data_IF_737555150251
#
_entry.id   IF_737555150251
#
_cell.length_a   1.000
_cell.length_b   1.000
_cell.length_c   1.000
_cell.angle_alpha   90.00
_cell.angle_beta   90.00
_cell.angle_gamma   90.00
#
_symmetry.space_group_name_H-M   'P 1'
#
loop_
_entity.id
_entity.type
_entity.pdbx_description
1 polymer ?
#
# COMPACT_ATOMS: atom_id res chain seq x y z
N UNK A 1 25.19 -59.49 -41.50
CA UNK A 1 24.38 -57.96 -42.26
C UNK A 1 23.84 -57.29 -40.90
N UNK A 2 24.54 -56.40 -40.60
CA UNK A 2 24.12 -55.51 -39.20
C UNK A 2 23.48 -54.87 -39.42
N UNK A 3 22.57 -54.14 -39.28
CA UNK A 3 21.60 -52.99 -38.82
C UNK A 3 22.06 -52.11 -37.95
N UNK A 4 22.45 -51.29 -38.14
CA UNK A 4 22.43 -50.08 -37.31
C UNK A 4 21.42 -49.22 -37.42
N UNK A 5 20.68 -49.35 -35.96
CA UNK A 5 19.81 -48.45 -35.52
C UNK A 5 20.09 -46.77 -35.20
N UNK A 6 19.88 -46.26 -35.75
CA UNK A 6 20.32 -44.65 -35.87
C UNK A 6 19.01 -43.90 -34.80
N UNK A 7 19.25 -43.62 -33.20
CA UNK A 7 18.46 -43.05 -33.05
C UNK A 7 18.56 -41.15 -32.43
N UNK A 8 17.68 -40.86 -33.25
CA UNK A 8 17.66 -39.29 -33.63
C UNK A 8 17.73 -38.84 -32.11
N UNK A 9 18.30 -38.48 -31.25
CA UNK A 9 18.08 -37.48 -30.13
C UNK A 9 17.72 -36.10 -30.23
N UNK A 10 16.44 -35.89 -30.57
CA UNK A 10 16.16 -33.99 -30.84
C UNK A 10 16.63 -33.56 -29.39
N UNK A 11 16.96 -32.78 -29.41
CA UNK A 11 17.74 -31.69 -28.54
C UNK A 11 16.68 -30.79 -28.32
N UNK A 12 15.28 -30.71 -27.61
CA UNK A 12 14.69 -29.48 -27.73
C UNK A 12 15.27 -28.70 -26.62
N UNK A 13 15.88 -27.81 -27.62
CA UNK A 13 16.55 -26.02 -26.90
C UNK A 13 15.47 -25.95 -26.15
N UNK A 14 14.94 -25.81 -24.95
CA UNK A 14 14.26 -24.44 -24.45
C UNK A 14 14.31 -23.23 -24.55
N UNK A 15 13.53 -22.64 -25.60
CA UNK A 15 13.51 -20.91 -26.03
C UNK A 15 13.27 -20.97 -24.61
N UNK A 16 14.25 -20.19 -24.08
CA UNK A 16 13.79 -18.95 -23.37
C UNK A 16 13.38 -17.78 -23.58
N UNK A 17 11.69 -17.72 -22.98
CA UNK A 17 10.83 -16.48 -23.81
C UNK A 17 11.76 -14.72 -23.23
N UNK A 18 12.03 -14.06 -24.12
CA UNK A 18 12.63 -13.00 -24.24
C UNK A 18 11.87 -11.50 -23.82
N UNK A 19 11.10 -11.84 -22.83
CA UNK A 19 9.95 -11.11 -22.06
C UNK A 19 10.59 -9.51 -21.40
N UNK A 20 10.28 -8.41 -21.60
CA UNK A 20 10.95 -7.29 -21.01
C UNK A 20 10.98 -7.43 -19.52
N UNK A 21 11.97 -7.26 -18.90
CA UNK A 21 12.29 -6.82 -17.67
C UNK A 21 11.30 -6.36 -17.12
N UNK A 22 10.28 -6.40 -15.93
CA UNK A 22 9.81 -5.36 -15.62
C UNK A 22 9.50 -5.71 -13.76
N UNK A 23 9.64 -5.23 -13.04
CA UNK A 23 9.29 -4.80 -11.70
C UNK A 23 8.15 -3.31 -11.65
N UNK A 24 7.40 -4.12 -10.79
CA UNK A 24 6.33 -3.22 -10.14
C UNK A 24 6.26 -3.54 -8.79
N UNK A 25 6.96 -1.65 -7.78
CA UNK A 25 6.39 -1.77 -6.23
C UNK A 25 5.67 -0.90 -5.80
N UNK A 26 5.57 -0.92 -4.57
CA UNK A 26 4.25 -0.15 -4.36
C UNK A 26 4.80 -0.09 -3.06
N UNK A 27 4.55 1.02 -2.25
CA UNK A 27 4.25 1.12 -0.54
C UNK A 27 3.69 2.81 -0.39
N UNK A 28 3.00 2.62 1.04
CA UNK A 28 2.34 3.97 1.72
C UNK A 28 3.54 4.76 2.17
N UNK A 29 3.20 5.85 1.75
CA UNK A 29 4.01 7.45 1.93
C UNK A 29 2.67 8.42 2.71
N UNK A 30 3.59 8.64 4.01
CA UNK A 30 2.20 9.32 4.78
C UNK A 30 1.90 10.87 3.85
N UNK A 31 1.09 11.45 4.25
CA UNK A 31 0.62 12.89 3.76
C UNK A 31 0.77 12.49 2.00
N UNK A 32 1.06 12.12 1.55
CA UNK A 32 0.97 11.63 0.15
C UNK A 32 -0.50 10.05 -0.55
N UNK A 33 -0.39 9.13 0.57
CA UNK A 33 -1.04 7.73 -0.03
C UNK A 33 -0.13 6.79 -0.59
N UNK A 34 -0.54 6.39 -1.82
CA UNK A 34 0.30 5.52 -2.59
C UNK A 34 1.28 6.02 -3.71
N UNK A 35 2.52 5.29 -3.36
CA UNK A 35 3.39 5.68 -4.21
C UNK A 35 3.75 4.19 -5.22
N UNK A 36 3.59 4.32 -6.19
CA UNK A 36 3.92 2.61 -7.05
C UNK A 36 4.96 3.02 -7.95
N UNK A 37 5.88 2.42 -8.12
CA UNK A 37 6.70 2.40 -8.82
C UNK A 37 6.85 1.67 -9.78
N UNK A 38 6.96 1.73 -11.21
CA UNK A 38 7.25 0.35 -12.57
C UNK A 38 8.27 0.85 -13.20
N UNK A 39 9.01 -0.26 -13.03
CA UNK A 39 10.63 0.22 -13.72
C UNK A 39 10.76 -0.83 -14.96
N UNK A 40 11.30 -0.69 -15.79
CA UNK A 40 11.78 -1.30 -16.75
C UNK A 40 12.93 -1.67 -17.29
N UNK A 41 13.28 -2.83 -17.87
CA UNK A 41 14.54 -2.97 -18.47
C UNK A 41 14.61 -3.92 -19.71
N UNK A 42 14.46 -3.20 -21.02
CA UNK A 42 14.35 -3.72 -22.02
C UNK A 42 15.42 -4.69 -22.62
N UNK A 43 15.42 -5.75 -23.20
CA UNK A 43 16.31 -6.73 -23.91
C UNK A 43 17.13 -5.66 -24.50
N UNK A 44 18.86 -6.83 -24.67
CA UNK A 44 19.84 -5.94 -25.35
C UNK A 44 19.37 -5.31 -26.97
N UNK A 45 19.88 -4.27 -26.79
CA UNK A 45 19.95 -3.41 -28.58
C UNK A 45 17.92 -3.72 -29.33
N UNK A 46 16.79 -3.80 -27.93
CA UNK A 46 15.54 -3.10 -27.92
C UNK A 46 15.81 -1.80 -27.50
N UNK A 47 14.74 -0.73 -27.64
CA UNK A 47 13.77 0.16 -27.20
C UNK A 47 13.10 0.42 -26.77
N UNK A 48 12.47 1.66 -25.94
CA UNK A 48 11.38 1.78 -25.67
C UNK A 48 10.51 2.08 -26.40
N UNK A 49 9.31 1.72 -26.72
CA UNK A 49 8.45 2.21 -27.83
C UNK A 49 7.45 2.90 -26.98
N UNK A 50 6.72 2.45 -26.18
CA UNK A 50 5.88 2.96 -25.25
C UNK A 50 5.84 2.32 -23.78
N UNK A 51 4.77 3.09 -22.77
CA UNK A 51 4.64 2.60 -21.98
C UNK A 51 3.13 2.65 -21.46
N UNK A 52 2.13 1.77 -21.46
CA UNK A 52 0.76 2.01 -21.07
C UNK A 52 0.55 1.88 -19.22
N UNK A 53 -0.56 2.28 -18.67
CA UNK A 53 -0.60 2.65 -17.53
C UNK A 53 -2.30 2.26 -17.31
N UNK A 54 -3.04 1.58 -16.60
CA UNK A 54 -4.19 1.05 -16.51
C UNK A 54 -4.62 1.38 -15.02
N UNK A 55 -5.47 1.78 -14.66
CA UNK A 55 -6.28 1.54 -13.30
C UNK A 55 -7.63 0.70 -13.35
N UNK A 56 -7.81 -0.36 -12.84
CA UNK A 56 -8.70 -1.37 -12.94
C UNK A 56 -9.07 -1.83 -14.27
N UNK A 57 -8.12 -1.99 -14.94
CA UNK A 57 -8.08 -2.57 -16.40
C UNK A 57 -8.71 -1.43 -17.71
N UNK A 58 -8.55 -0.33 -17.17
CA UNK A 58 -8.74 0.88 -18.16
C UNK A 58 -8.08 1.90 -18.51
N UNK A 59 -7.36 1.69 -19.45
CA UNK A 59 -6.09 2.90 -19.75
C UNK A 59 -6.31 4.00 -19.69
N UNK A 60 -5.41 5.12 -18.69
CA UNK A 60 -5.55 6.65 -18.78
C UNK A 60 -4.18 7.01 -18.66
N UNK A 61 -3.14 6.27 -19.20
CA UNK A 61 -1.88 7.08 -19.58
C UNK A 61 -1.12 6.46 -20.60
N UNK A 62 -0.44 6.59 -21.90
CA UNK A 62 0.48 6.20 -22.45
C UNK A 62 2.07 7.25 -22.51
N UNK A 63 3.05 6.73 -21.90
CA UNK A 63 4.45 7.16 -22.16
C UNK A 63 5.04 6.46 -23.63
N UNK A 64 5.54 7.68 -24.24
CA UNK A 64 5.92 6.92 -25.61
C UNK A 64 7.36 8.52 -26.06
N UNK A 65 8.43 7.75 -25.89
CA UNK A 65 9.79 8.51 -26.32
C UNK A 65 9.75 9.59 -27.33
N UNK A 66 9.68 8.42 -28.12
CA UNK A 66 9.44 9.47 -30.14
C UNK A 66 8.77 11.06 -30.01
N UNK A 67 7.58 10.54 -28.87
CA UNK A 67 6.53 11.77 -28.35
C UNK A 67 6.76 12.63 -27.72
N UNK A 68 7.29 12.57 -26.65
CA UNK A 68 7.10 13.28 -25.23
C UNK A 68 8.29 13.67 -24.81
N UNK A 69 9.64 12.85 -25.59
CA UNK A 69 10.66 13.09 -25.30
C UNK A 69 11.16 12.15 -23.96
N UNK A 70 12.54 12.49 -23.03
CA UNK A 70 13.10 11.89 -21.73
C UNK A 70 12.41 11.87 -20.86
N UNK A 71 11.18 12.04 -20.43
CA UNK A 71 10.06 12.37 -19.51
C UNK A 71 8.56 12.43 -20.16
N UNK A 72 7.55 12.36 -19.15
CA UNK A 72 6.34 12.90 -19.26
C UNK A 72 5.64 12.96 -18.01
N UNK A 73 5.04 13.93 -17.86
CA UNK A 73 4.53 14.07 -16.32
C UNK A 73 2.99 14.15 -16.38
N UNK A 74 2.14 13.98 -15.67
CA UNK A 74 0.20 13.94 -16.21
C UNK A 74 -0.08 13.86 -14.43
N UNK A 75 -1.41 14.75 -14.66
CA UNK A 75 -1.89 14.77 -13.26
C UNK A 75 -3.32 14.46 -13.88
N UNK A 76 -3.84 13.40 -12.96
CA UNK A 76 -5.33 12.78 -13.28
C UNK A 76 -6.02 13.10 -12.10
N UNK A 77 -7.14 14.15 -12.09
CA UNK A 77 -8.46 14.17 -10.95
C UNK A 77 -9.15 13.74 -11.48
N UNK A 78 -9.87 12.53 -10.14
CA UNK A 78 -11.07 12.24 -9.77
C UNK A 78 -12.02 12.65 -8.53
N UNK A 79 -13.32 12.60 -8.63
CA UNK A 79 -13.70 12.82 -7.04
C UNK A 79 -13.09 12.21 -5.99
N UNK A 80 -12.74 11.35 -6.00
CA UNK A 80 -11.97 10.21 -5.27
C UNK A 80 -10.94 10.79 -4.43
N UNK A 81 -9.75 10.89 -5.64
CA UNK A 81 -8.30 11.37 -5.56
C UNK A 81 -7.45 12.04 -6.61
N UNK A 82 -6.19 12.73 -6.36
CA UNK A 82 -5.43 12.87 -7.38
C UNK A 82 -4.87 11.35 -7.91
N UNK A 83 -3.93 11.47 -8.95
CA UNK A 83 -3.21 10.39 -9.57
C UNK A 83 -2.25 11.76 -10.33
N UNK A 84 -0.95 11.93 -9.57
CA UNK A 84 0.32 12.16 -10.01
C UNK A 84 1.11 11.21 -10.86
N UNK A 85 1.48 11.17 -12.44
CA UNK A 85 2.18 10.05 -12.97
C UNK A 85 3.56 11.43 -13.67
N UNK A 86 4.75 10.38 -13.20
CA UNK A 86 6.09 10.62 -13.83
C UNK A 86 6.66 9.04 -14.23
N UNK A 87 6.84 9.33 -15.39
CA UNK A 87 7.55 8.79 -16.51
C UNK A 87 8.54 9.51 -17.27
N UNK A 88 10.12 8.68 -16.63
CA UNK A 88 11.01 8.91 -17.76
C UNK A 88 12.35 7.73 -17.78
N UNK A 89 13.12 7.82 -19.39
CA UNK A 89 14.03 7.31 -19.73
C UNK A 89 15.19 7.39 -18.81
N UNK A 90 15.88 6.41 -18.47
CA UNK A 90 16.89 6.67 -17.15
C UNK A 90 18.44 6.13 -18.19
N UNK A 91 18.47 5.58 -18.90
CA UNK A 91 19.49 5.10 -19.86
C UNK A 91 19.48 5.83 -21.26
N UNK A 92 20.28 5.81 -21.91
CA UNK A 92 20.32 6.42 -23.44
C UNK A 92 19.34 5.65 -23.88
N UNK A 93 18.71 5.64 -25.03
CA UNK A 93 18.09 4.68 -26.12
C UNK A 93 16.94 4.13 -25.36
N UNK A 94 16.53 4.63 -23.73
CA UNK A 94 15.31 4.14 -23.38
C UNK A 94 15.49 2.84 -23.10
N UNK A 95 16.34 2.11 -23.02
CA UNK A 95 16.98 0.65 -22.18
C UNK A 95 16.09 0.41 -21.13
N UNK A 96 16.29 1.35 -20.58
CA UNK A 96 15.30 1.34 -18.69
C UNK A 96 14.86 2.84 -18.38
N UNK A 97 13.80 2.43 -17.66
CA UNK A 97 13.53 3.58 -17.12
C UNK A 97 12.49 3.57 -16.01
N UNK A 98 11.78 4.36 -15.60
CA UNK A 98 10.92 4.47 -14.43
C UNK A 98 9.15 4.90 -14.77
N UNK A 99 8.01 4.96 -13.87
CA UNK A 99 6.98 5.36 -13.79
C UNK A 99 6.78 5.04 -12.69
N UNK A 100 6.78 6.63 -12.16
CA UNK A 100 6.12 6.78 -11.01
C UNK A 100 4.99 7.28 -10.49
N UNK A 101 3.67 6.38 -10.23
CA UNK A 101 2.28 7.16 -9.50
C UNK A 101 2.29 7.14 -8.14
N UNK A 102 2.04 8.71 -7.99
CA UNK A 102 1.25 9.44 -6.53
C UNK A 102 0.09 8.59 -6.41
N UNK A 103 -0.39 8.10 -5.69
CA UNK A 103 -1.93 8.05 -5.39
C UNK A 103 -2.64 9.19 -4.20
N UNK A 104 -3.07 10.01 -4.06
CA UNK A 104 -3.58 11.12 -3.25
C UNK A 104 -4.96 10.84 -2.79
N UNK A 105 -5.66 10.46 -2.17
CA UNK A 105 -6.63 10.06 -1.76
C UNK A 105 -7.11 11.61 -0.56
N UNK A 106 -8.37 12.05 -1.75
CA UNK A 106 -9.29 12.99 -1.23
C UNK A 106 -10.41 12.57 -0.29
N UNK A 107 -10.79 11.72 -0.43
CA UNK A 107 -11.59 10.61 1.06
C UNK A 107 -10.77 9.50 1.37
N UNK A 108 -11.44 8.64 2.59
CA UNK A 108 -10.98 6.83 2.70
C UNK A 108 -11.36 6.06 1.71
N UNK A 109 -10.46 5.49 1.06
CA UNK A 109 -10.57 4.19 -0.02
C UNK A 109 -11.43 3.30 0.09
N UNK A 110 -12.44 2.55 -0.40
CA UNK A 110 -13.41 1.61 -0.15
C UNK A 110 -13.18 0.37 -0.46
N UNK A 111 -12.64 0.30 -1.51
CA UNK A 111 -11.90 -0.86 -2.56
C UNK A 111 -10.47 -1.06 -2.75
N UNK A 112 -9.93 -2.09 -2.69
CA UNK A 112 -8.82 -2.86 -3.57
C UNK A 112 -8.81 -2.33 -4.67
N UNK A 113 -7.88 -1.88 -5.68
CA UNK A 113 -7.74 -1.65 -7.11
C UNK A 113 -6.45 -2.20 -7.63
N UNK A 114 -6.41 -2.48 -8.76
CA UNK A 114 -5.12 -2.68 -9.24
C UNK A 114 -4.83 -1.79 -10.47
N UNK A 115 -3.61 -1.84 -10.61
CA UNK A 115 -2.78 -0.69 -11.27
C UNK A 115 -2.06 -1.83 -11.93
N UNK A 116 -1.96 -1.23 -13.34
CA UNK A 116 -1.28 -2.70 -14.22
C UNK A 116 -0.09 -1.46 -15.07
N UNK A 117 0.87 -1.77 -15.49
CA UNK A 117 1.92 -1.25 -16.03
C UNK A 117 2.46 -2.58 -17.20
N UNK A 118 2.02 -1.99 -18.39
CA UNK A 118 2.39 -2.41 -19.49
C UNK A 118 3.65 -1.66 -20.26
N UNK A 119 4.43 -2.36 -20.66
CA UNK A 119 5.98 -2.04 -21.62
C UNK A 119 5.95 -2.70 -22.70
N UNK A 120 6.40 -1.95 -24.18
CA UNK A 120 6.10 -2.04 -25.01
C UNK A 120 7.50 -1.76 -25.99
N UNK A 121 8.55 -2.82 -26.32
CA UNK A 121 9.50 -2.52 -27.08
C UNK A 121 9.43 -1.87 -28.49
N UNK A 122 10.65 -1.57 -29.27
CA UNK A 122 10.20 -1.15 -30.34
C UNK A 122 10.25 -2.43 -32.05
N UNK A 123 10.11 -1.96 -33.39
CA UNK A 123 10.63 -2.65 -33.91
C UNK A 123 11.85 -3.11 -34.02
N UNK A 124 12.69 -4.48 -34.56
CA UNK A 124 11.59 -5.08 -35.43
C UNK A 124 11.16 -6.64 -33.66
N UNK A 125 11.32 -6.29 -32.95
CA UNK A 125 11.09 -7.25 -31.88
C UNK A 125 10.12 -7.04 -30.87
N UNK A 126 9.16 -6.44 -30.76
CA UNK A 126 8.18 -5.51 -30.26
C UNK A 126 7.69 -6.24 -28.92
N UNK A 127 8.62 -6.50 -28.06
CA UNK A 127 8.35 -7.29 -27.45
C UNK A 127 7.44 -6.24 -26.50
N UNK A 128 6.51 -7.26 -25.36
CA UNK A 128 6.06 -6.71 -24.16
C UNK A 128 6.17 -7.11 -22.99
N UNK A 129 5.74 -6.57 -22.07
CA UNK A 129 5.79 -7.24 -20.68
C UNK A 129 4.38 -6.37 -19.80
N UNK A 130 3.93 -6.71 -19.26
CA UNK A 130 2.64 -6.37 -18.24
C UNK A 130 2.95 -6.77 -17.05
N UNK A 131 2.86 -6.05 -16.17
CA UNK A 131 2.74 -6.70 -14.52
C UNK A 131 2.05 -5.72 -13.57
N UNK A 132 0.74 -6.66 -13.10
CA UNK A 132 0.06 -5.66 -12.04
C UNK A 132 0.41 -5.37 -10.31
N UNK A 133 -0.28 -4.64 -10.12
CA UNK A 133 0.03 -4.26 -8.94
C UNK A 133 -1.17 -4.10 -7.84
N UNK A 134 -1.35 -5.02 -7.18
CA UNK A 134 -3.12 -4.75 -6.33
C UNK A 134 -2.21 -4.24 -5.34
N UNK A 135 -2.83 -3.04 -5.26
CA UNK A 135 -3.32 -1.56 -4.12
C UNK A 135 -4.24 -2.12 -3.43
N UNK A 136 -3.64 -2.42 -2.11
CA UNK A 136 -5.00 -3.11 -1.47
C UNK A 136 -4.91 -1.36 -0.04
N UNK A 137 -6.35 -1.34 0.09
CA UNK A 137 -6.46 -0.52 1.10
C UNK A 137 -6.30 -1.34 2.60
N UNK A 138 -4.96 -1.02 2.75
CA UNK A 138 -4.68 -1.14 3.73
C UNK A 138 -3.34 -0.61 4.57
N UNK A 139 -3.62 0.25 5.73
CA UNK A 139 -2.28 0.70 6.67
C UNK A 139 -2.56 0.05 7.66
N UNK A 140 -1.55 -1.31 8.57
CA UNK A 140 -2.03 -1.44 9.53
C UNK A 140 -2.13 0.20 10.57
N UNK A 141 -2.74 -0.43 11.75
CA UNK A 141 -2.79 0.51 12.88
C UNK A 141 -1.45 0.98 13.43
N UNK A 142 -1.17 2.44 13.29
CA UNK A 142 -0.39 2.80 14.50
C UNK A 142 0.04 1.99 15.67
N UNK A 143 0.62 2.09 16.36
CA UNK A 143 0.72 2.34 18.17
C UNK A 143 0.04 3.10 18.44
N UNK A 144 -0.93 2.32 19.43
CA UNK A 144 -1.79 3.45 20.32
C UNK A 144 -0.69 3.98 21.93
N UNK A 145 -1.43 5.20 21.42
CA UNK A 145 -1.45 6.41 22.19
C UNK A 145 -1.98 7.16 23.27
N UNK A 146 -1.72 6.62 24.79
CA UNK A 146 -2.85 6.56 25.75
C UNK A 146 -1.93 7.87 26.90
N UNK A 147 -3.42 8.76 27.02
CA UNK A 147 -3.00 9.35 28.34
C UNK A 147 -4.29 9.55 29.25
N UNK A 148 -3.63 9.43 30.23
CA UNK A 148 -4.67 9.77 31.57
C UNK A 148 -4.95 11.30 31.62
N UNK A 149 -6.16 10.82 31.89
CA UNK A 149 -7.26 12.41 32.45
C UNK A 149 -7.21 12.39 33.88
N UNK A 150 -6.55 12.23 35.08
CA UNK A 150 -6.63 12.68 35.98
C UNK A 150 -7.99 13.19 36.24
N UNK A 151 -8.85 12.98 37.45
CA UNK A 151 -9.76 13.76 38.43
C UNK A 151 -8.79 14.60 38.91
N UNK A 152 -9.11 15.66 39.14
CA UNK A 152 -8.57 16.81 40.09
C UNK A 152 -8.66 16.67 41.91
N UNK A 153 -9.29 15.43 42.38
CA UNK A 153 -9.23 15.20 43.22
C UNK A 153 -8.75 13.73 43.55
N UNK A 154 -7.45 13.91 44.36
CA UNK A 154 -6.65 13.19 45.06
C UNK A 154 -7.36 11.66 45.57
N UNK A 155 -8.89 12.34 46.30
CA UNK A 155 -9.61 10.86 47.24
C UNK A 155 -10.44 10.49 46.15
N UNK A 156 -10.45 10.55 44.42
CA UNK A 156 -11.39 10.16 43.58
C UNK A 156 -10.65 9.15 43.02
N UNK A 157 -11.22 7.71 43.26
CA UNK A 157 -10.38 6.43 42.42
C UNK A 157 -11.10 6.25 41.14
N UNK A 158 -12.11 7.37 40.79
CA UNK A 158 -11.80 7.49 39.28
C UNK A 158 -11.21 7.96 38.16
N UNK A 159 -10.43 7.07 37.42
CA UNK A 159 -9.34 7.71 36.40
C UNK A 159 -9.94 7.71 34.74
N UNK A 160 -10.01 8.64 34.48
CA UNK A 160 -10.51 8.40 32.64
C UNK A 160 -9.15 8.62 31.65
N UNK A 161 -9.09 7.71 30.85
CA UNK A 161 -8.14 6.98 29.77
C UNK A 161 -8.65 7.56 28.66
N UNK A 162 -7.75 7.93 27.65
CA UNK A 162 -7.94 8.20 26.18
C UNK A 162 -6.81 7.87 25.34
N UNK A 163 -7.49 6.92 24.12
CA UNK A 163 -6.90 6.06 23.48
C UNK A 163 -6.69 7.03 22.29
N UNK A 164 -5.51 6.84 21.28
CA UNK A 164 -5.75 6.87 20.06
C UNK A 164 -4.99 5.93 18.79
N UNK A 165 -5.14 6.03 17.94
CA UNK A 165 -4.38 5.53 16.85
C UNK A 165 -4.82 5.89 15.38
N UNK A 166 -4.20 5.58 15.34
CA UNK A 166 -4.15 5.81 12.90
C UNK A 166 -4.16 4.42 12.02
N UNK A 167 -4.87 4.57 11.25
CA UNK A 167 -4.48 3.57 10.30
C UNK A 167 -5.86 3.47 9.29
N UNK A 168 -5.89 2.69 8.60
CA UNK A 168 -6.52 2.35 7.05
C UNK A 168 -6.67 0.80 7.02
N UNK A 169 -7.91 0.16 7.25
CA UNK A 169 -9.10 0.69 7.36
C UNK A 169 -9.68 1.38 8.83
N UNK A 170 -10.44 2.08 9.33
CA UNK A 170 -10.42 2.54 10.68
C UNK A 170 -9.86 1.96 11.93
N UNK A 171 -8.74 1.54 12.84
CA UNK A 171 -8.98 1.22 13.58
C UNK A 171 -9.73 0.96 15.19
N UNK A 172 -10.32 0.16 15.35
CA UNK A 172 -11.13 -0.31 16.97
C UNK A 172 -10.43 -0.08 17.82
N UNK A 173 -10.47 0.36 18.74
CA UNK A 173 -9.81 0.65 20.03
C UNK A 173 -10.56 -0.56 20.72
N UNK A 174 -9.45 -1.25 21.44
CA UNK A 174 -10.18 -2.68 22.34
C UNK A 174 -9.63 -2.04 23.68
N UNK A 175 -10.63 -1.81 24.90
CA UNK A 175 -10.05 -1.80 26.15
C UNK A 175 -9.81 -3.25 26.49
N UNK A 176 -8.83 -3.44 27.76
CA UNK A 176 -9.11 -4.30 28.53
C UNK A 176 -8.38 -4.19 29.81
N UNK A 177 -8.80 -4.29 31.21
CA UNK A 177 -8.81 -4.40 32.46
C UNK A 177 -8.48 -5.44 33.19
N UNK A 178 -7.38 -5.89 33.21
CA UNK A 178 -6.34 -7.51 33.37
C UNK A 178 -6.61 -8.26 32.04
N UNK A 179 -6.77 -9.50 32.13
CA UNK A 179 -7.67 -10.09 30.85
C UNK A 179 -8.92 -9.81 30.01
N UNK A 180 -9.98 -9.34 31.18
CA UNK A 180 -11.33 -8.79 30.55
C UNK A 180 -11.59 -7.63 29.78
N UNK A 181 -11.78 -8.04 28.67
CA UNK A 181 -12.61 -6.64 27.75
C UNK A 181 -13.63 -5.81 28.35
N UNK A 182 -13.16 -4.29 27.90
CA UNK A 182 -14.19 -3.67 28.80
C UNK A 182 -14.65 -2.75 27.16
N UNK A 183 -15.99 -2.77 27.49
CA UNK A 183 -16.58 -1.62 27.06
C UNK A 183 -15.89 -0.09 26.99
N UNK A 184 -15.82 0.91 25.99
CA UNK A 184 -15.48 1.91 25.83
C UNK A 184 -16.50 2.98 26.38
N UNK A 185 -16.32 3.94 27.25
CA UNK A 185 -17.52 4.72 26.89
C UNK A 185 -17.56 6.05 26.01
N UNK A 186 -16.57 6.23 25.16
CA UNK A 186 -16.67 7.30 23.82
C UNK A 186 -15.60 6.23 22.88
N UNK A 187 -16.24 6.47 21.56
CA UNK A 187 -15.29 5.64 20.58
C UNK A 187 -15.43 6.68 19.31
N UNK A 188 -14.52 7.15 18.58
CA UNK A 188 -15.00 7.98 17.28
C UNK A 188 -13.53 8.24 16.55
N UNK A 189 -14.27 8.28 15.45
CA UNK A 189 -13.34 8.31 13.87
C UNK A 189 -13.15 9.54 12.91
N UNK A 190 -12.37 9.57 12.09
CA UNK A 190 -12.46 10.74 11.68
C UNK A 190 -11.22 10.64 10.43
N UNK A 191 -11.40 10.88 9.67
CA UNK A 191 -10.71 10.84 8.46
C UNK A 191 -9.87 12.11 8.64
N UNK A 192 -8.20 11.88 8.15
CA UNK A 192 -7.18 13.30 8.29
C UNK A 192 -7.23 13.17 7.37
N UNK A 193 -7.46 14.29 6.31
CA UNK A 193 -6.78 14.87 4.87
C UNK A 193 -5.65 14.82 4.79
N UNK A 194 -4.69 15.47 5.56
CA UNK A 194 -2.94 15.63 5.72
C UNK A 194 -2.64 14.11 5.54
N UNK A 195 -2.70 13.37 6.94
CA UNK A 195 -2.21 11.87 6.90
C UNK A 195 -2.38 10.99 5.56
N UNK A 196 -3.58 11.07 5.14
CA UNK A 196 -4.57 9.76 4.79
C UNK A 196 -5.13 8.99 5.65
N UNK A 197 -4.92 9.07 6.49
CA UNK A 197 -5.57 8.14 7.62
C UNK A 197 -6.43 8.35 8.16
N UNK A 198 -7.32 7.04 8.66
CA UNK A 198 -8.45 7.47 9.65
C UNK A 198 -7.50 7.53 10.92
N UNK A 199 -8.20 8.32 11.73
CA UNK A 199 -7.72 8.79 13.26
C UNK A 199 -8.81 8.28 14.28
N UNK A 200 -8.51 7.77 15.07
CA UNK A 200 -9.81 6.55 16.00
C UNK A 200 -9.19 7.35 17.65
N UNK A 201 -10.11 7.70 17.89
CA UNK A 201 -10.25 7.84 19.34
C UNK A 201 -10.91 7.14 20.23
N UNK A 202 -10.36 6.90 21.24
CA UNK A 202 -11.36 6.30 22.32
C UNK A 202 -11.20 6.44 23.67
N UNK A 203 -11.75 7.00 24.60
CA UNK A 203 -12.06 7.34 26.10
C UNK A 203 -12.85 6.21 26.88
N UNK A 204 -12.17 5.53 28.30
CA UNK A 204 -12.37 4.85 29.09
C UNK A 204 -12.63 4.98 30.52
N UNK A 205 -13.36 4.98 30.96
CA UNK A 205 -13.82 5.34 32.56
C UNK A 205 -13.60 4.65 33.36
N UNK A 206 -12.79 3.89 34.82
CA UNK A 206 -13.01 2.90 35.56
C UNK A 206 -12.69 3.64 37.05
N UNK A 207 -13.36 2.84 38.01
CA UNK A 207 -13.43 2.86 39.21
C UNK A 207 -11.29 2.26 39.40
N UNK A 208 -11.05 2.56 40.37
CA UNK A 208 -9.51 1.78 41.01
C UNK A 208 -10.12 1.36 42.29
N UNK A 209 -10.30 -0.66 41.59
CA UNK A 209 -10.73 -1.08 42.78
C UNK A 209 -9.64 -1.90 43.03
N UNK A 210 -8.12 -2.19 42.52
CA UNK A 210 -7.25 -2.88 43.01
C UNK A 210 -6.47 -2.28 42.27
N UNK A 211 -5.00 -1.57 42.68
CA UNK A 211 -3.59 -1.13 42.25
C UNK A 211 -2.93 -1.38 41.42
N UNK A 212 -3.26 -2.97 41.29
CA UNK A 212 -2.38 -4.23 40.57
C UNK A 212 -2.87 -4.38 39.17
N UNK A 213 -4.07 -3.82 39.05
CA UNK A 213 -4.80 -3.93 37.89
C UNK A 213 -3.95 -3.47 36.34
N UNK A 214 -3.54 -4.08 35.20
CA UNK A 214 -3.63 -3.54 34.48
C UNK A 214 -4.65 -3.00 33.09
N UNK A 215 -4.33 -1.91 32.56
CA UNK A 215 -5.12 -1.13 31.59
C UNK A 215 -4.65 -1.13 30.44
N UNK A 216 -5.06 -1.57 29.66
CA UNK A 216 -4.64 -1.63 28.02
C UNK A 216 -5.64 -1.06 26.66
N UNK A 217 -5.14 -0.64 26.10
CA UNK A 217 -5.73 0.05 24.97
C UNK A 217 -4.75 -0.87 23.46
N UNK A 218 -5.72 -1.25 22.97
CA UNK A 218 -5.35 -2.30 21.50
C UNK A 218 -5.56 -1.75 20.37
N UNK A 219 -5.07 -1.17 19.45
CA UNK A 219 -5.43 -0.81 18.16
C UNK A 219 -5.87 -2.23 17.24
N UNK A 220 -6.95 -2.49 16.51
CA UNK A 220 -7.38 -3.64 16.03
C UNK A 220 -7.94 -3.07 14.47
N UNK A 221 -7.36 -3.48 13.24
CA UNK A 221 -8.37 -3.41 11.97
C UNK A 221 -8.25 -4.87 11.24
N UNK A 222 -9.29 -4.86 10.57
CA UNK A 222 -9.43 -6.03 10.30
C UNK A 222 -9.62 -5.57 8.28
N UNK A 223 -8.71 -7.04 7.90
CA UNK A 223 -8.96 -6.78 6.07
C UNK A 223 -9.00 -8.50 5.90
N UNK A 224 -9.80 -8.51 4.66
CA UNK A 224 -9.95 -9.92 4.04
C UNK A 224 -10.18 -11.09 5.49
N UNK A 225 -10.88 -10.70 6.52
CA UNK A 225 -11.40 -11.51 7.88
C UNK A 225 -10.08 -11.45 8.66
N UNK A 226 -8.97 -11.17 8.28
CA UNK A 226 -7.59 -11.48 9.33
C UNK A 226 -7.72 -9.81 10.28
N UNK A 227 -7.32 -10.01 11.59
CA UNK A 227 -7.72 -8.80 12.22
C UNK A 227 -5.92 -8.81 12.50
N UNK A 228 -5.45 -7.09 12.04
CA UNK A 228 -4.27 -6.66 12.10
C UNK A 228 -4.43 -5.57 13.62
N UNK A 229 -3.36 -5.64 14.55
CA UNK A 229 -3.08 -5.83 15.57
C UNK A 229 -1.82 -4.29 15.63
N UNK A 230 -2.17 -3.35 15.79
CA UNK A 230 -0.89 -2.63 16.15
C UNK A 230 -0.24 -2.59 17.88
N UNK A 231 0.64 -1.72 18.22
CA UNK A 231 1.37 -2.14 19.36
C UNK A 231 0.26 -1.80 20.59
N UNK A 232 -0.41 -2.76 21.35
CA UNK A 232 -0.97 -2.27 23.05
C UNK A 232 -0.27 -1.05 23.87
N UNK A 233 -1.16 0.34 24.36
CA UNK A 233 -0.59 0.99 24.78
C UNK A 233 -1.23 0.39 26.35
N UNK A 234 -0.04 0.80 27.66
CA UNK A 234 -0.38 -0.30 28.43
C UNK A 234 -0.15 0.78 29.94
N UNK A 235 -1.03 1.33 30.87
CA UNK A 235 -0.75 2.16 32.15
C UNK A 235 -0.46 0.51 32.94
N UNK A 236 0.94 0.94 33.01
CA UNK A 236 1.29 0.28 34.54
C UNK A 236 1.47 1.15 35.39
N UNK A 237 0.05 0.66 36.30
CA UNK A 237 -0.28 1.39 37.98
C UNK A 237 0.62 1.22 38.87
#
# INVERSE_FOLDING_TARGET
>A
MYFKIITLHLLVGALTITAIDLDVTGEWKTDLGWEVICTWETWRNDTLQSVRLYNNGQQFMIYRPEKHGQSRTEIFRTPEKIMNVDCAITTDKGQKGRCILILEPYQPPLYDFTYTCEVSGERPMFRMGKKDFHVRVLVPPSNAELTVITSNDPSSPRVTLNCSSSGLPAPSLQWTVGDNKVQADFARRGWNGTSKLWQSWSSFTYTRSDPTQIVACTPEASSNSEIIRGKKAVLHI
#
